data_IF_967476041377
#
_entry.id   IF_967476041377
#
_cell.length_a   1.000
_cell.length_b   1.000
_cell.length_c   1.000
_cell.angle_alpha   90.00
_cell.angle_beta   90.00
_cell.angle_gamma   90.00
#
_symmetry.space_group_name_H-M   'P 1'
#
loop_
_entity.id
_entity.type
_entity.pdbx_description
1 polymer ?
#
# COMPACT_ATOMS: atom_id res chain seq x y z
N UNK A 1 1.71 1.28 -5.12
CA UNK A 1 2.34 2.73 -5.15
C UNK A 1 2.05 3.03 -3.55
N UNK A 2 3.15 3.61 -3.13
CA UNK A 2 3.09 3.87 -1.71
C UNK A 2 2.11 5.00 -1.50
N UNK A 3 1.50 5.67 -0.71
CA UNK A 3 1.15 6.89 0.24
C UNK A 3 1.55 8.41 -0.18
N UNK A 4 3.24 7.73 -0.09
CA UNK A 4 4.21 8.89 -0.26
C UNK A 4 4.28 9.44 -1.72
N UNK A 5 4.54 8.53 -2.27
CA UNK A 5 4.73 8.38 -3.53
C UNK A 5 4.09 8.92 -4.23
N UNK A 6 2.63 8.96 -4.54
CA UNK A 6 1.28 9.43 -4.49
C UNK A 6 0.73 10.58 -4.07
N UNK A 7 1.23 11.14 -3.35
CA UNK A 7 1.21 12.46 -2.18
C UNK A 7 1.91 13.40 -3.61
N UNK A 8 3.71 12.99 -3.47
CA UNK A 8 4.31 13.46 -4.57
C UNK A 8 4.02 13.64 -6.11
N UNK A 9 3.43 12.73 -6.36
CA UNK A 9 3.38 12.46 -8.18
C UNK A 9 1.59 13.43 -8.37
N UNK A 10 0.50 13.43 -6.95
CA UNK A 10 -0.43 14.74 -7.45
C UNK A 10 0.20 15.68 -7.40
N UNK A 11 1.31 16.37 -6.43
CA UNK A 11 1.48 17.87 -6.12
C UNK A 11 1.05 18.03 -5.11
N UNK A 12 0.36 16.97 -4.06
CA UNK A 12 -0.30 17.69 -2.65
C UNK A 12 0.97 17.25 -1.36
N UNK A 13 0.85 18.21 -0.76
CA UNK A 13 1.31 18.10 0.79
C UNK A 13 0.34 16.96 1.45
N UNK A 14 1.50 16.39 2.17
CA UNK A 14 1.05 15.50 3.46
C UNK A 14 -0.20 15.96 4.42
N UNK A 15 0.31 17.09 4.76
CA UNK A 15 -1.08 18.22 5.73
C UNK A 15 -1.91 18.56 5.18
N UNK A 16 -1.97 18.62 3.97
CA UNK A 16 -2.97 18.82 2.76
C UNK A 16 -3.97 17.59 2.44
N UNK A 17 -3.75 16.62 2.14
CA UNK A 17 -4.01 15.22 2.25
C UNK A 17 -4.43 14.42 3.51
N UNK A 18 -3.69 14.91 4.66
CA UNK A 18 -4.66 14.82 6.00
C UNK A 18 -5.70 15.27 6.55
N UNK A 19 -5.60 16.93 6.26
CA UNK A 19 -6.98 17.04 6.57
C UNK A 19 -7.67 17.22 5.64
N UNK A 20 -7.77 16.98 3.96
CA UNK A 20 -8.84 16.45 3.62
C UNK A 20 -9.40 14.97 3.72
N UNK A 21 -8.63 14.40 4.37
CA UNK A 21 -9.09 12.97 4.78
C UNK A 21 -9.77 12.96 6.69
N UNK A 22 -9.68 13.98 7.14
CA UNK A 22 -9.80 14.28 8.48
C UNK A 22 -8.92 13.90 9.18
N UNK A 23 -7.75 13.44 8.96
CA UNK A 23 -6.59 13.28 10.28
C UNK A 23 -5.51 13.70 10.29
N UNK A 24 -4.99 13.85 11.22
CA UNK A 24 -3.66 14.62 11.26
C UNK A 24 -2.31 14.29 10.42
N UNK A 25 -1.46 15.78 10.35
CA UNK A 25 -0.64 16.13 9.27
C UNK A 25 1.15 14.91 10.05
N UNK A 26 0.84 14.70 11.00
CA UNK A 26 2.03 13.87 11.71
C UNK A 26 1.31 12.25 12.25
N UNK A 27 0.16 12.14 11.59
CA UNK A 27 -0.48 10.59 11.34
C UNK A 27 -0.04 10.12 10.11
N UNK A 28 -0.20 11.41 9.43
CA UNK A 28 -0.04 11.15 7.74
C UNK A 28 1.52 10.64 7.34
N UNK A 29 2.45 11.48 8.00
CA UNK A 29 3.71 11.21 8.19
C UNK A 29 4.41 9.53 8.53
N UNK A 30 3.58 9.14 9.57
CA UNK A 30 3.74 7.93 9.71
C UNK A 30 3.24 6.86 8.93
N UNK A 31 2.38 7.06 8.34
CA UNK A 31 1.84 6.22 7.94
C UNK A 31 2.97 6.34 5.90
N UNK A 32 3.47 7.68 5.45
CA UNK A 32 4.20 7.48 4.52
C UNK A 32 6.00 6.95 4.76
N UNK A 33 5.88 6.08 6.04
CA UNK A 33 7.20 5.63 6.09
C UNK A 33 7.53 4.61 6.05
N UNK A 34 8.94 4.29 5.38
CA UNK A 34 9.14 2.77 4.82
C UNK A 34 9.04 1.43 5.22
N UNK A 35 8.35 0.60 4.72
CA UNK A 35 8.36 -0.85 5.47
C UNK A 35 9.76 -1.03 6.31
N UNK A 36 9.30 -1.60 8.19
CA UNK A 36 10.38 -1.97 8.52
C UNK A 36 11.05 -0.63 9.44
N UNK A 37 10.05 1.24 8.93
CA UNK A 37 10.62 1.46 9.71
C UNK A 37 10.14 1.57 11.35
N UNK A 38 10.75 2.04 12.81
CA UNK A 38 10.25 1.81 13.69
C UNK A 38 9.02 2.53 14.44
N UNK A 39 8.66 3.91 13.57
CA UNK A 39 7.63 4.52 13.65
C UNK A 39 7.11 4.55 12.87
N UNK A 40 6.67 3.37 11.84
CA UNK A 40 5.49 3.34 11.06
C UNK A 40 4.78 2.78 11.33
N UNK A 41 3.29 3.12 10.92
CA UNK A 41 1.68 2.88 11.48
C UNK A 41 1.29 2.33 10.18
N UNK A 42 0.06 1.23 10.48
CA UNK A 42 -0.85 1.00 9.79
C UNK A 42 -2.12 1.73 10.16
N UNK A 43 -2.59 2.46 9.21
CA UNK A 43 -4.32 3.30 9.08
C UNK A 43 -4.77 1.97 9.60
N UNK A 44 -6.01 2.61 10.37
CA UNK A 44 -7.43 1.94 10.70
C UNK A 44 -7.80 1.77 9.66
N UNK A 45 -8.84 0.51 9.22
CA UNK A 45 -9.91 0.27 8.54
C UNK A 45 -10.61 1.51 8.21
N UNK A 46 -10.88 1.96 9.26
CA UNK A 46 -11.51 3.32 8.38
C UNK A 46 -10.97 4.47 7.61
N UNK A 47 -10.04 4.76 8.37
CA UNK A 47 -8.77 5.77 7.70
C UNK A 47 -8.40 5.21 6.11
N UNK A 48 -7.84 4.15 6.33
CA UNK A 48 -7.66 2.91 4.91
C UNK A 48 -8.60 3.27 4.32
N UNK A 49 -10.11 2.87 4.53
CA UNK A 49 -10.66 3.31 3.96
C UNK A 49 -11.25 4.54 3.08
N UNK A 50 -10.87 5.40 3.82
CA UNK A 50 -10.63 6.76 3.24
C UNK A 50 -9.54 7.53 2.57
N UNK A 51 -8.69 6.58 2.54
CA UNK A 51 -7.10 6.88 1.66
C UNK A 51 -7.48 6.15 0.26
N UNK A 52 -8.11 5.08 0.62
CA UNK A 52 -8.58 3.97 -1.02
C UNK A 52 -9.41 5.31 -1.70
N UNK A 53 -10.65 5.61 -1.23
CA UNK A 53 -11.22 6.40 -1.86
C UNK A 53 -10.56 7.81 -2.20
N UNK A 54 -9.92 8.73 -1.87
CA UNK A 54 -9.32 9.72 -1.79
C UNK A 54 -7.78 9.25 -3.38
N UNK A 55 -7.92 8.11 -2.96
CA UNK A 55 -6.38 8.07 -3.83
C UNK A 55 -6.94 7.33 -5.43
N UNK A 56 -8.12 7.02 -5.57
CA UNK A 56 -9.32 6.28 -6.50
C UNK A 56 -8.48 5.09 -6.51
N UNK A 57 -8.34 4.56 -5.12
CA UNK A 57 -7.96 2.66 -5.63
C UNK A 57 -6.12 2.55 -5.68
N UNK A 58 -5.88 3.75 -6.13
CA UNK A 58 -3.90 3.35 -6.70
C UNK A 58 -3.03 3.61 -5.13
N UNK A 59 -3.65 3.36 -4.11
CA UNK A 59 -2.98 3.16 -2.63
C UNK A 59 -3.84 2.23 -2.08
N UNK A 60 -3.47 1.26 -1.96
CA UNK A 60 -4.23 -0.44 -1.08
C UNK A 60 -3.55 -0.14 0.30
N UNK A 61 -4.48 -1.48 1.03
CA UNK A 61 -4.44 -1.71 1.92
C UNK A 61 -2.26 -2.74 2.22
N UNK A 62 -2.56 -3.39 1.18
CA UNK A 62 -1.24 -3.78 0.80
C UNK A 62 0.37 -3.36 0.62
N UNK A 63 0.14 -1.79 0.19
CA UNK A 63 1.15 -0.44 0.22
C UNK A 63 1.37 -0.48 1.67
N UNK A 64 0.60 -0.85 2.55
CA UNK A 64 0.77 -0.15 3.68
C UNK A 64 1.71 -1.32 4.81
N UNK A 65 1.29 -2.45 4.09
CA UNK A 65 2.14 -4.05 4.55
C UNK A 65 3.86 -3.93 4.34
N UNK A 66 3.75 -3.34 3.13
CA UNK A 66 4.49 -3.43 2.53
C UNK A 66 4.94 -4.69 1.72
N UNK A 67 3.61 -5.15 1.48
CA UNK A 67 3.16 -6.44 0.55
C UNK A 67 3.33 -5.95 -0.57
N UNK A 68 4.31 -5.58 -1.17
CA UNK A 68 4.47 -5.30 -3.01
C UNK A 68 3.69 -6.85 -2.88
N UNK A 69 2.78 -6.58 -3.63
CA UNK A 69 2.04 -7.47 -4.85
C UNK A 69 3.35 -8.02 -4.92
N UNK A 70 3.77 -9.28 -4.79
CA UNK A 70 4.92 -9.56 -5.68
C UNK A 70 4.45 -10.05 -6.81
N UNK A 71 5.43 -9.07 -7.47
CA UNK A 71 5.43 -9.21 -9.04
C UNK A 71 5.97 -11.04 -9.04
N UNK A 72 4.85 -11.67 -9.15
CA UNK A 72 5.53 -12.98 -9.63
C UNK A 72 6.49 -13.23 -9.26
N UNK A 73 7.30 -13.53 -9.08
CA UNK A 73 9.14 -13.98 -9.09
C UNK A 73 8.93 -14.30 -10.35
N UNK A 74 10.16 -14.22 -11.19
CA UNK A 74 10.58 -14.52 -12.21
C UNK A 74 11.02 -15.78 -12.18
N UNK A 75 11.01 -16.37 -11.07
CA UNK A 75 12.01 -17.65 -10.00
C UNK A 75 10.64 -18.56 -9.58
N UNK A 76 9.15 -18.49 -9.49
CA UNK A 76 8.84 -19.70 -9.84
C UNK A 76 8.52 -20.13 -10.81
N UNK A 77 9.15 -21.27 -10.39
CA UNK A 77 8.84 -22.46 -11.84
C UNK A 77 7.47 -22.63 -11.86
N UNK A 78 6.76 -23.15 -12.90
CA UNK A 78 5.31 -23.03 -13.02
C UNK A 78 5.08 -24.12 -11.92
N UNK A 79 3.78 -23.97 -11.58
CA UNK A 79 3.60 -25.03 -10.60
C UNK A 79 3.02 -26.50 -12.07
N UNK A 80 3.89 -27.64 -12.52
CA UNK A 80 3.39 -28.47 -13.33
C UNK A 80 2.20 -28.80 -13.27
N UNK A 81 1.50 -28.87 -14.06
CA UNK A 81 -0.22 -29.54 -14.47
C UNK A 81 0.00 -30.92 -13.71
N UNK A 82 -0.35 -31.26 -12.92
CA UNK A 82 -0.22 -32.97 -12.69
C UNK A 82 -1.35 -33.40 -13.95
N UNK A 83 -0.44 -34.36 -14.70
CA UNK A 83 -1.56 -35.37 -15.76
C UNK A 83 -0.42 -36.74 -15.40
N UNK A 84 -1.06 -37.63 -13.97
CA UNK A 84 -2.10 -38.55 -14.06
C UNK A 84 -1.89 -39.38 -14.75
N UNK A 85 -1.90 -41.06 -13.90
CA UNK A 85 -1.64 -42.19 -14.83
C UNK A 85 -0.85 -43.04 -15.53
N UNK A 86 -0.69 -44.18 -15.32
CA UNK A 86 -0.28 -45.08 -16.92
C UNK A 86 0.76 -44.86 -17.27
N UNK A 87 1.68 -46.24 -17.46
CA UNK A 87 1.12 -47.77 -16.92
C UNK A 87 2.80 -47.91 -16.78
#
# INVERSE_FOLDING_TARGET
MQLADWIAANGQNRSSFGRSIGERPMTISRYCLPAGHPHRRIPKEETMRKIFVATGGLVTANDFYGIAEAAPDPAAPAPTPGMEAAE
#
